data_IF_234036311866
#
_entry.id   IF_234036311866
#
_cell.length_a   1.000
_cell.length_b   1.000
_cell.length_c   1.000
_cell.angle_alpha   90.00
_cell.angle_beta   90.00
_cell.angle_gamma   90.00
#
_symmetry.space_group_name_H-M   'P 1'
#
loop_
_entity.id
_entity.type
_entity.pdbx_description
1 polymer ?
#
# COMPACT_ATOMS: atom_id res chain seq x y z
N UNK A 1 7.36 -48.18 -71.56
CA UNK A 1 8.52 -48.43 -71.20
C UNK A 1 9.40 -47.36 -70.43
N UNK A 2 9.48 -47.24 -69.60
CA UNK A 2 10.52 -46.81 -68.84
C UNK A 2 10.63 -45.28 -68.12
N UNK A 3 10.27 -45.23 -67.54
CA UNK A 3 11.20 -44.71 -66.26
C UNK A 3 11.01 -43.19 -65.96
N UNK A 4 10.61 -43.29 -64.80
CA UNK A 4 11.77 -42.61 -63.97
C UNK A 4 12.22 -41.57 -63.57
N UNK A 5 11.57 -40.89 -62.94
CA UNK A 5 12.32 -39.22 -62.61
C UNK A 5 11.85 -39.05 -60.95
N UNK A 6 12.27 -39.85 -59.57
CA UNK A 6 11.96 -39.39 -58.71
C UNK A 6 13.15 -38.00 -58.22
N UNK A 7 12.94 -36.64 -58.38
CA UNK A 7 13.67 -35.35 -57.96
C UNK A 7 12.45 -34.81 -56.67
N UNK A 8 12.35 -34.64 -55.94
CA UNK A 8 13.23 -34.41 -55.06
C UNK A 8 12.77 -34.01 -53.99
N UNK A 9 12.53 -34.49 -52.86
CA UNK A 9 11.85 -33.80 -51.51
C UNK A 9 13.51 -33.19 -50.50
N UNK A 10 13.66 -32.10 -51.07
CA UNK A 10 14.72 -31.67 -50.01
C UNK A 10 14.04 -30.17 -50.17
N UNK A 11 12.77 -29.67 -49.32
CA UNK A 11 12.34 -28.89 -48.90
C UNK A 11 11.47 -28.59 -47.69
N UNK A 12 11.21 -29.44 -46.52
CA UNK A 12 10.63 -29.43 -45.41
C UNK A 12 11.63 -28.83 -44.34
N UNK A 13 12.76 -29.10 -44.41
CA UNK A 13 13.64 -29.05 -43.53
C UNK A 13 14.05 -27.55 -42.70
N UNK A 14 14.22 -26.55 -44.08
CA UNK A 14 14.46 -25.36 -43.21
C UNK A 14 13.57 -24.44 -42.32
N UNK A 15 11.85 -25.39 -43.09
CA UNK A 15 10.87 -24.00 -42.35
C UNK A 15 10.81 -24.67 -40.54
N UNK A 16 11.53 -25.19 -39.97
CA UNK A 16 11.46 -26.07 -38.88
C UNK A 16 12.17 -25.25 -37.92
N UNK A 17 13.27 -24.99 -38.60
CA UNK A 17 14.67 -24.03 -37.63
C UNK A 17 13.88 -22.92 -37.97
N UNK A 18 13.37 -22.45 -38.41
CA UNK A 18 12.73 -20.80 -37.97
C UNK A 18 11.65 -20.57 -36.98
N UNK A 19 10.77 -21.61 -36.78
CA UNK A 19 9.89 -21.97 -36.32
C UNK A 19 9.98 -21.98 -34.47
N UNK A 20 11.49 -22.78 -34.24
CA UNK A 20 11.90 -22.92 -32.85
C UNK A 20 12.90 -21.71 -32.69
N UNK A 21 13.41 -20.40 -33.38
CA UNK A 21 13.79 -19.84 -33.24
C UNK A 21 13.14 -18.50 -32.44
N UNK A 22 11.90 -18.61 -32.82
CA UNK A 22 11.21 -16.91 -32.43
C UNK A 22 9.97 -17.44 -30.90
N UNK A 23 10.13 -18.60 -30.73
CA UNK A 23 9.39 -18.92 -29.44
C UNK A 23 10.64 -18.90 -27.92
N UNK A 24 11.52 -18.42 -27.84
CA UNK A 24 12.51 -18.28 -26.58
C UNK A 24 12.50 -16.46 -26.30
N UNK A 25 11.80 -15.94 -26.76
CA UNK A 25 11.68 -13.92 -26.80
C UNK A 25 10.50 -13.70 -25.73
N UNK A 26 9.58 -14.36 -25.11
CA UNK A 26 8.82 -14.17 -24.41
C UNK A 26 8.84 -14.42 -22.76
N UNK A 27 9.75 -14.58 -22.35
CA UNK A 27 10.03 -14.22 -21.07
C UNK A 27 9.05 -12.84 -20.54
N UNK A 28 8.31 -13.03 -20.41
CA UNK A 28 7.54 -11.98 -20.14
C UNK A 28 8.07 -11.93 -18.24
N UNK A 29 8.34 -10.37 -18.61
CA UNK A 29 9.13 -10.08 -17.69
C UNK A 29 8.39 -10.13 -16.46
N UNK A 30 8.11 -10.78 -15.43
CA UNK A 30 7.95 -10.71 -14.37
C UNK A 30 7.79 -9.35 -13.25
N UNK A 31 7.70 -7.89 -13.93
CA UNK A 31 7.37 -7.27 -13.60
C UNK A 31 6.22 -6.23 -13.12
N UNK A 32 5.56 -7.05 -13.42
CA UNK A 32 4.12 -6.93 -13.14
C UNK A 32 3.68 -7.33 -11.58
N UNK A 33 4.16 -8.04 -10.86
CA UNK A 33 3.44 -8.75 -9.80
C UNK A 33 3.97 -7.80 -8.57
N UNK A 34 4.83 -6.88 -8.83
CA UNK A 34 4.57 -5.21 -7.28
C UNK A 34 3.25 -5.40 -7.66
N UNK A 35 2.28 -5.53 -6.98
CA UNK A 35 0.88 -5.42 -6.17
C UNK A 35 1.30 -3.87 -6.20
N UNK A 36 -0.25 -3.09 -6.84
CA UNK A 36 -0.27 -1.96 -6.49
C UNK A 36 0.10 -1.29 -4.99
N UNK A 37 1.58 -1.62 -4.75
CA UNK A 37 1.58 -0.14 -3.41
C UNK A 37 1.68 1.20 -4.41
N UNK A 38 0.37 1.16 -3.95
CA UNK A 38 0.19 2.79 -4.17
C UNK A 38 1.21 3.88 -3.34
N UNK A 39 1.59 4.49 -4.41
CA UNK A 39 2.60 5.62 -4.39
C UNK A 39 2.23 6.79 -3.60
N UNK A 40 2.06 7.21 -2.33
CA UNK A 40 1.58 8.11 -1.43
C UNK A 40 1.37 9.21 -1.78
N UNK A 41 0.26 10.09 -2.16
CA UNK A 41 0.34 11.31 -2.87
C UNK A 41 1.40 12.32 -2.52
N UNK A 42 1.98 12.89 -3.16
CA UNK A 42 3.41 13.90 -2.31
C UNK A 42 3.20 14.91 -1.71
N UNK A 43 2.18 15.16 -2.65
CA UNK A 43 1.38 16.46 -2.04
C UNK A 43 0.84 16.78 -0.71
N UNK A 44 0.44 15.44 -0.03
CA UNK A 44 0.19 15.29 1.33
C UNK A 44 1.40 14.59 2.20
N UNK A 45 1.22 14.88 3.59
CA UNK A 45 1.54 14.68 4.64
C UNK A 45 0.94 14.29 5.81
N UNK A 46 0.69 13.24 6.29
CA UNK A 46 0.49 12.58 7.50
C UNK A 46 1.09 12.59 8.19
N UNK A 47 1.37 13.15 9.85
CA UNK A 47 2.16 13.19 10.54
C UNK A 47 0.85 12.64 11.79
N UNK A 48 1.07 10.79 12.47
CA UNK A 48 0.71 10.71 13.34
C UNK A 48 0.75 11.08 14.97
N UNK A 49 2.16 11.62 15.12
CA UNK A 49 2.52 12.44 16.40
C UNK A 49 1.74 11.28 17.78
N UNK A 50 2.71 10.20 17.32
CA UNK A 50 2.60 9.61 18.95
C UNK A 50 3.51 9.36 19.51
N UNK A 51 2.56 9.53 21.54
CA UNK A 51 3.32 9.79 22.15
C UNK A 51 3.23 8.74 23.32
N UNK A 52 4.18 7.76 23.55
CA UNK A 52 3.68 6.30 24.31
C UNK A 52 4.38 6.79 25.59
N UNK A 53 4.16 5.90 26.84
CA UNK A 53 4.08 5.79 28.05
C UNK A 53 3.68 4.17 28.86
N UNK A 54 4.19 4.62 29.77
CA UNK A 54 3.13 2.91 30.73
C UNK A 54 2.58 2.95 31.00
N UNK A 55 1.42 3.63 30.87
CA UNK A 55 0.22 4.18 30.97
C UNK A 55 -0.49 3.85 29.78
N UNK A 56 -0.22 4.16 28.69
CA UNK A 56 -0.29 3.80 27.29
C UNK A 56 0.11 4.89 26.14
N UNK A 57 -1.03 5.07 25.53
CA UNK A 57 -0.09 5.78 23.90
C UNK A 57 -0.95 6.75 23.71
N UNK A 58 -1.28 7.99 23.15
CA UNK A 58 -1.85 9.12 22.45
C UNK A 58 -1.97 9.21 21.11
N UNK A 59 -2.34 9.74 20.11
CA UNK A 59 -2.20 9.49 19.25
C UNK A 59 -2.38 11.06 18.79
N UNK A 60 -2.05 12.76 18.28
CA UNK A 60 -2.85 13.62 17.64
C UNK A 60 -2.42 13.77 16.18
N UNK A 61 -2.77 13.11 15.54
CA UNK A 61 -2.69 13.70 13.33
C UNK A 61 -2.90 14.50 12.98
N UNK A 62 -1.88 14.95 12.34
CA UNK A 62 -2.00 16.02 11.38
C UNK A 62 -1.67 15.97 10.05
N UNK A 63 -2.14 16.62 9.80
CA UNK A 63 -2.22 16.90 8.03
C UNK A 63 -1.80 18.14 7.22
N UNK A 64 -0.78 18.20 6.79
CA UNK A 64 -0.29 19.32 5.52
C UNK A 64 -0.29 18.52 4.47
N UNK A 65 -1.20 19.55 3.68
CA UNK A 65 -1.09 19.80 1.78
C UNK A 65 -0.76 20.86 1.38
N UNK A 66 0.14 20.24 0.34
CA UNK A 66 0.43 21.62 -0.51
C UNK A 66 -0.74 22.01 -1.32
N UNK A 67 -1.82 22.00 -1.76
CA UNK A 67 -2.92 22.16 -2.46
C UNK A 67 -4.30 22.06 -1.38
N UNK A 68 -5.29 22.98 -1.75
CA UNK A 68 -6.61 22.95 -1.44
C UNK A 68 -7.12 21.78 -1.71
N UNK A 69 -7.70 21.39 -0.79
CA UNK A 69 -8.95 19.87 -1.09
C UNK A 69 -9.29 19.32 0.26
N UNK A 70 -10.35 18.51 -0.42
CA UNK A 70 -11.07 18.02 0.77
C UNK A 70 -10.91 16.30 0.56
N UNK A 71 -10.72 15.94 1.68
CA UNK A 71 -10.67 14.63 2.31
C UNK A 71 -11.08 13.98 3.69
N UNK A 72 -11.43 12.49 3.28
CA UNK A 72 -12.36 11.47 4.23
C UNK A 72 -10.63 10.72 4.85
N UNK A 73 -10.79 11.18 6.33
CA UNK A 73 -9.32 10.55 6.91
C UNK A 73 -10.44 9.34 7.58
N UNK A 74 -10.06 8.23 7.87
CA UNK A 74 -10.43 7.12 8.74
C UNK A 74 -9.09 6.76 9.36
N UNK A 75 -9.00 6.94 10.81
CA UNK A 75 -8.12 6.19 11.70
C UNK A 75 -8.79 4.93 12.40
N UNK A 76 -7.80 4.38 12.11
CA UNK A 76 -8.12 2.91 13.23
C UNK A 76 -6.68 2.57 14.05
N UNK A 77 -7.40 2.15 15.34
CA UNK A 77 -5.99 1.84 16.57
C UNK A 77 -6.91 0.67 17.05
N UNK A 78 -5.93 -0.48 17.14
CA UNK A 78 -6.06 -1.38 17.30
C UNK A 78 -4.63 -1.73 18.59
N UNK A 79 -5.32 -1.60 20.08
CA UNK A 79 -4.61 -2.27 21.20
C UNK A 79 -4.17 -3.13 22.02
N UNK A 80 -3.53 -4.29 21.95
CA UNK A 80 -3.52 -5.39 22.95
C UNK A 80 -2.96 -5.45 23.67
N UNK A 81 -3.09 -6.21 25.18
CA UNK A 81 -2.37 -5.81 26.62
C UNK A 81 -2.98 -7.03 27.22
N UNK A 82 -2.47 -6.97 28.64
CA UNK A 82 -2.78 -8.29 29.32
C UNK A 82 -3.91 -8.39 29.92
N UNK A 83 -5.14 -6.74 29.85
CA UNK A 83 -6.32 -7.23 30.22
C UNK A 83 -6.95 -7.45 29.41
N UNK A 84 -6.73 -7.18 27.72
CA UNK A 84 -7.42 -8.01 26.87
C UNK A 84 -7.24 -6.68 25.72
N UNK A 85 -7.84 -6.51 24.59
CA UNK A 85 -8.31 -6.02 23.17
C UNK A 85 -8.85 -4.57 23.02
N UNK A 86 -8.69 -3.85 22.72
CA UNK A 86 -9.13 -2.52 22.29
C UNK A 86 -9.34 -2.06 20.75
N UNK A 87 -10.34 -2.09 20.18
CA UNK A 87 -10.40 -1.30 18.87
C UNK A 87 -10.82 0.09 18.88
N UNK A 88 -10.62 1.43 18.59
CA UNK A 88 -11.29 2.48 17.92
C UNK A 88 -10.90 2.99 16.93
N UNK A 89 -11.65 3.54 16.54
CA UNK A 89 -12.07 4.09 14.84
C UNK A 89 -12.43 5.48 14.46
N UNK A 90 -11.87 6.34 13.81
CA UNK A 90 -12.51 7.74 13.58
C UNK A 90 -12.86 8.00 12.49
N UNK A 91 -13.24 8.59 12.23
CA UNK A 91 -13.25 9.16 10.47
C UNK A 91 -14.17 10.37 11.12
N UNK A 92 -13.11 11.33 9.52
CA UNK A 92 -13.78 12.87 9.89
C UNK A 92 -13.15 13.33 8.37
N UNK A 93 -14.39 14.01 7.70
CA UNK A 93 -14.11 14.97 6.60
C UNK A 93 -13.25 16.40 6.57
N UNK A 94 -12.02 16.74 5.86
CA UNK A 94 -11.39 17.83 6.67
C UNK A 94 -11.48 18.63 4.96
N UNK A 95 -11.46 19.79 5.21
CA UNK A 95 -11.09 21.08 4.03
C UNK A 95 -9.90 21.39 4.37
N UNK A 96 -8.41 20.92 3.46
CA UNK A 96 -7.09 21.17 3.42
C UNK A 96 -6.85 22.71 3.22
N UNK A 97 -6.43 23.58 3.53
CA UNK A 97 -5.87 24.28 2.84
C UNK A 97 -4.09 24.69 2.48
N UNK A 98 -3.72 24.90 1.72
CA UNK A 98 -2.43 24.89 1.41
C UNK A 98 -1.47 25.23 2.26
N UNK A 99 -0.41 24.76 2.75
CA UNK A 99 0.86 25.07 3.68
C UNK A 99 0.08 25.01 5.36
N UNK A 100 -1.23 24.88 5.51
CA UNK A 100 -1.69 25.01 6.68
C UNK A 100 -2.26 23.54 7.10
N UNK A 101 -1.15 23.60 8.62
CA UNK A 101 -1.49 22.42 9.21
C UNK A 101 -2.96 22.34 10.12
N UNK A 102 -3.13 21.36 9.83
CA UNK A 102 -4.56 20.64 10.09
C UNK A 102 -4.74 19.49 11.09
N UNK A 103 -5.31 19.54 12.68
CA UNK A 103 -5.24 18.24 13.32
C UNK A 103 -6.64 17.54 12.99
N UNK A 104 -6.44 16.46 12.73
CA UNK A 104 -7.52 15.60 12.43
C UNK A 104 -8.53 15.20 13.60
N UNK A 105 -7.52 15.24 15.06
CA UNK A 105 -8.34 14.52 15.96
C UNK A 105 -7.34 14.33 16.80
N UNK A 106 -7.57 13.55 18.25
CA UNK A 106 -6.81 12.90 19.48
C UNK A 106 -7.74 11.71 19.75
N UNK A 107 -6.69 10.90 20.17
CA UNK A 107 -6.91 10.08 20.10
C UNK A 107 -6.22 9.17 21.64
N UNK A 108 -6.75 8.82 22.26
CA UNK A 108 -5.89 7.60 24.07
C UNK A 108 -6.25 6.62 24.13
N UNK A 109 -5.38 5.48 24.48
CA UNK A 109 -5.23 4.47 24.83
C UNK A 109 -4.58 4.48 26.00
N UNK A 110 -5.57 4.12 27.47
CA UNK A 110 -5.25 3.64 28.76
C UNK A 110 -4.72 2.13 28.31
N UNK A 111 -3.09 1.70 28.20
CA UNK A 111 -2.93 0.26 28.37
C UNK A 111 -1.64 0.08 29.00
N UNK A 112 -1.82 -0.49 29.77
CA UNK A 112 -0.35 -0.93 30.77
C UNK A 112 0.45 -1.73 30.09
N UNK A 113 1.77 -1.75 30.00
CA UNK A 113 2.95 -2.30 29.33
C UNK A 113 2.39 -3.96 30.43
N UNK A 114 3.01 -5.20 29.57
CA UNK A 114 3.00 -5.20 27.98
C UNK A 114 1.92 -4.83 27.25
N UNK A 115 2.07 -4.23 26.33
CA UNK A 115 0.99 -4.24 25.27
C UNK A 115 1.44 -4.07 23.89
N UNK A 116 0.92 -4.22 22.59
CA UNK A 116 0.92 -3.80 21.09
C UNK A 116 -0.40 -3.13 20.67
N UNK A 117 0.14 -2.09 19.95
CA UNK A 117 -0.60 -1.14 19.28
C UNK A 117 -0.22 -1.03 17.69
N UNK A 118 -1.49 -1.22 16.88
CA UNK A 118 -1.27 -1.21 15.49
C UNK A 118 -2.04 -0.33 15.03
N UNK A 119 -1.99 1.47 14.33
CA UNK A 119 -2.55 2.22 14.05
C UNK A 119 -2.52 2.50 12.36
N UNK A 120 -3.82 2.64 12.05
CA UNK A 120 -3.72 2.44 10.63
C UNK A 120 -4.39 3.51 10.18
N UNK A 121 -4.10 4.44 9.22
CA UNK A 121 -4.62 5.81 8.67
C UNK A 121 -4.57 5.53 7.45
N UNK A 122 -6.02 6.03 6.99
CA UNK A 122 -6.48 6.29 5.36
C UNK A 122 -6.75 7.73 5.25
N UNK A 123 -6.60 8.39 4.08
CA UNK A 123 -6.50 9.52 3.39
C UNK A 123 -7.41 9.62 1.96
N UNK A 124 -8.68 9.86 2.01
CA UNK A 124 -9.22 9.56 0.89
C UNK A 124 -9.86 10.58 -0.04
N UNK A 125 -10.00 11.15 -1.36
CA UNK A 125 -10.30 12.44 -2.16
C UNK A 125 -11.13 11.43 -2.86
N UNK A 126 -12.73 11.88 -2.20
CA UNK A 126 -13.46 10.85 -3.54
C UNK A 126 -13.71 9.54 -3.22
N UNK A 127 -13.64 8.69 -3.95
CA UNK A 127 -13.34 7.38 -4.29
C UNK A 127 -11.69 6.56 -4.16
N UNK A 128 -10.93 7.75 -4.49
CA UNK A 128 -9.76 7.54 -4.19
C UNK A 128 -8.32 7.52 -2.94
N UNK A 129 -8.22 6.43 -2.88
CA UNK A 129 -6.85 6.57 -2.34
C UNK A 129 -5.83 7.04 -2.14
N UNK A 130 -6.04 8.26 -0.92
CA UNK A 130 -5.00 9.28 -1.10
C UNK A 130 -3.45 9.03 -0.74
N UNK A 131 -3.45 8.40 0.54
CA UNK A 131 -2.50 8.16 1.60
C UNK A 131 -2.59 6.80 2.60
N UNK A 132 -2.01 5.78 2.87
CA UNK A 132 -2.12 4.90 3.67
C UNK A 132 -0.99 4.63 4.62
N UNK A 133 -1.02 4.93 5.64
CA UNK A 133 -0.18 4.44 7.14
C UNK A 133 -0.67 3.53 7.80
N UNK A 134 0.61 2.85 7.99
CA UNK A 134 0.39 1.84 9.04
C UNK A 134 2.00 2.37 10.23
N UNK A 135 1.60 1.74 11.12
CA UNK A 135 2.53 2.18 12.84
C UNK A 135 2.07 1.11 13.35
N UNK A 136 3.09 0.24 14.10
CA UNK A 136 3.02 -0.86 14.94
C UNK A 136 3.79 -0.02 16.14
N UNK A 137 3.61 -0.04 17.25
CA UNK A 137 3.94 -0.48 18.52
C UNK A 137 3.93 -1.27 19.90
N UNK A 138 5.00 -1.38 20.16
CA UNK A 138 5.26 -2.48 21.63
C UNK A 138 5.72 -1.51 22.57
N UNK A 139 5.04 -1.56 23.91
CA UNK A 139 5.77 -1.83 25.38
C UNK A 139 5.83 -3.04 26.31
N UNK A 140 7.71 -3.13 25.99
CA UNK A 140 7.83 -4.12 26.63
C UNK A 140 7.68 -3.94 28.70
N UNK A 141 7.04 -5.18 29.47
CA UNK A 141 7.00 -5.57 30.56
C UNK A 141 8.28 -5.05 31.36
#
# INVERSE_FOLDING_TARGET
MVISGFRGLRAPLLLVLLCGLMLVHRVASPASARGNEMEPDPSIRLSLNIAQNEQGLSLAPTLLSKRDLTVSVSLLVHGEGAAGSTTQRQSRNLSLQAGVVMAVGKIGLGLRCPYRVEVTALIWQNERLLVEKKEQMACAG
#
